data_IF_857039516873
#
_entry.id   IF_857039516873
#
_cell.length_a   1.000
_cell.length_b   1.000
_cell.length_c   1.000
_cell.angle_alpha   90.00
_cell.angle_beta   90.00
_cell.angle_gamma   90.00
#
_symmetry.space_group_name_H-M   'P 1'
#
loop_
_entity.id
_entity.type
_entity.pdbx_description
1 polymer ?
#
# COMPACT_ATOMS: atom_id res chain seq x y z
N UNK A 1 -11.69 -3.10 -13.49
CA UNK A 1 -10.14 -3.59 -13.88
C UNK A 1 -9.53 -2.45 -14.72
N UNK A 2 -10.07 -1.54 -15.43
CA UNK A 2 -8.84 -0.87 -15.56
C UNK A 2 -8.48 0.46 -14.53
N UNK A 3 -9.47 0.74 -13.72
CA UNK A 3 -8.79 1.50 -12.43
C UNK A 3 -7.74 0.19 -11.64
N UNK A 4 -7.70 -0.87 -11.44
CA UNK A 4 -7.35 -2.00 -10.97
C UNK A 4 -6.08 -2.10 -11.54
N UNK A 5 -5.71 -1.80 -12.81
CA UNK A 5 -4.64 -2.21 -13.82
C UNK A 5 -3.95 -0.57 -13.40
N UNK A 6 -4.50 0.18 -13.74
CA UNK A 6 -3.90 1.91 -13.64
C UNK A 6 -3.36 2.15 -12.20
N UNK A 7 -3.68 1.64 -10.87
CA UNK A 7 -3.47 1.82 -10.10
C UNK A 7 -2.31 0.88 -9.89
N UNK A 8 -1.79 0.18 -10.65
CA UNK A 8 -0.89 -1.03 -10.19
C UNK A 8 0.32 -1.12 -11.06
N UNK A 9 0.34 -0.64 -12.07
CA UNK A 9 1.57 -0.35 -13.33
C UNK A 9 2.20 0.53 -13.01
N UNK A 10 3.45 0.36 -13.70
CA UNK A 10 4.35 1.65 -13.71
C UNK A 10 5.43 2.12 -12.62
N UNK A 11 5.28 0.97 -11.71
CA UNK A 11 6.30 1.06 -10.51
C UNK A 11 7.64 1.12 -11.17
N UNK A 12 7.93 -0.02 -11.65
CA UNK A 12 9.38 0.03 -12.25
C UNK A 12 9.70 0.22 -13.60
N UNK A 13 8.75 1.33 -14.42
CA UNK A 13 9.16 1.84 -15.71
C UNK A 13 10.12 3.26 -15.29
N UNK A 14 10.72 3.27 -16.30
CA UNK A 14 11.98 4.30 -16.36
C UNK A 14 11.08 5.87 -16.48
N UNK A 15 11.65 6.85 -16.16
CA UNK A 15 10.82 8.60 -16.40
C UNK A 15 10.91 8.89 -17.83
N UNK A 16 9.42 8.90 -18.32
CA UNK A 16 9.40 8.87 -19.81
C UNK A 16 9.09 7.67 -20.03
N UNK A 17 9.32 6.20 -19.73
CA UNK A 17 8.82 5.32 -20.70
C UNK A 17 7.28 5.74 -20.50
N UNK A 18 6.64 4.48 -21.57
CA UNK A 18 4.89 4.43 -21.87
C UNK A 18 5.11 3.04 -20.32
N UNK A 19 4.25 3.94 -19.61
CA UNK A 19 3.85 2.95 -18.61
C UNK A 19 2.65 1.37 -18.63
N UNK A 20 3.44 0.28 -18.09
CA UNK A 20 3.03 -0.97 -18.15
C UNK A 20 3.29 -1.66 -17.12
N UNK A 21 2.71 -2.91 -17.13
CA UNK A 21 3.13 -3.50 -16.09
C UNK A 21 3.52 -5.03 -16.05
N UNK A 22 5.04 -4.88 -15.00
CA UNK A 22 5.71 -5.80 -15.24
C UNK A 22 5.33 -7.20 -14.27
N UNK A 23 5.52 -8.47 -15.12
CA UNK A 23 5.40 -9.77 -14.41
C UNK A 23 5.78 -9.56 -12.28
N UNK A 24 6.56 -9.07 -12.16
CA UNK A 24 7.01 -8.85 -10.90
C UNK A 24 5.46 -7.69 -10.11
N UNK A 25 5.51 -6.87 -11.13
CA UNK A 25 3.79 -6.22 -10.72
C UNK A 25 2.63 -6.77 -10.42
N UNK A 26 2.79 -7.84 -11.64
CA UNK A 26 0.95 -8.86 -11.80
C UNK A 26 1.20 -9.52 -10.46
N UNK A 27 2.16 -10.54 -10.41
CA UNK A 27 2.06 -11.38 -9.25
C UNK A 27 2.25 -10.95 -8.06
N UNK A 28 2.68 -9.82 -7.28
CA UNK A 28 2.13 -8.80 -6.60
C UNK A 28 0.63 -8.59 -6.27
N UNK A 29 0.57 -8.43 -7.60
CA UNK A 29 -1.38 -7.68 -7.25
C UNK A 29 -2.26 -9.26 -6.82
N UNK A 30 -1.85 -10.49 -7.65
CA UNK A 30 -2.62 -11.63 -7.64
C UNK A 30 -2.60 -11.71 -5.90
N UNK A 31 -0.91 -12.00 -5.37
CA UNK A 31 -0.61 -12.07 -3.79
C UNK A 31 -1.58 -11.07 -2.89
N UNK A 32 -1.74 -9.72 -3.01
CA UNK A 32 -2.26 -8.60 -2.70
C UNK A 32 -4.06 -9.12 -2.69
N UNK A 33 -4.66 -9.54 -3.80
CA UNK A 33 -6.08 -10.16 -3.71
C UNK A 33 -6.21 -11.66 -3.82
N UNK A 34 -4.86 -12.02 -3.12
CA UNK A 34 -5.22 -13.57 -2.73
C UNK A 34 -5.82 -14.53 -3.52
N UNK A 35 -5.29 -14.66 -5.01
CA UNK A 35 -5.90 -15.33 -6.08
C UNK A 35 -5.21 -16.49 -6.07
N UNK A 36 -3.52 -16.60 -5.40
CA UNK A 36 -2.85 -17.64 -5.09
C UNK A 36 -3.49 -18.75 -4.29
N UNK A 37 -3.47 -20.36 -4.23
CA UNK A 37 -3.84 -21.19 -3.31
C UNK A 37 -2.96 -22.06 -3.65
N UNK A 38 -3.28 -23.49 -2.81
CA UNK A 38 -2.69 -24.59 -2.69
C UNK A 38 -2.03 -25.09 -4.40
N UNK A 39 -3.65 -25.22 -5.30
CA UNK A 39 -3.91 -25.76 -6.14
C UNK A 39 -3.40 -24.70 -7.66
N UNK A 40 -3.15 -23.49 -7.25
CA UNK A 40 -3.02 -22.11 -8.49
C UNK A 40 -1.66 -21.74 -7.93
N UNK A 41 -0.44 -21.54 -8.24
CA UNK A 41 0.23 -20.83 -7.81
C UNK A 41 1.46 -20.11 -8.64
N UNK A 42 2.09 -19.38 -8.39
CA UNK A 42 3.21 -18.51 -9.23
C UNK A 42 3.83 -19.13 -10.45
N UNK A 43 4.04 -20.20 -10.29
CA UNK A 43 4.97 -21.19 -11.24
C UNK A 43 3.31 -21.17 -13.02
N UNK A 44 2.44 -21.14 -12.19
CA UNK A 44 1.13 -21.43 -13.48
C UNK A 44 0.47 -19.85 -13.93
N UNK A 45 1.32 -19.47 -13.54
CA UNK A 45 1.01 -17.93 -14.17
C UNK A 45 2.32 -17.40 -15.24
N UNK A 46 3.29 -17.89 -15.44
CA UNK A 46 4.57 -17.42 -15.98
C UNK A 46 3.92 -17.54 -17.30
N UNK A 47 3.42 -18.76 -17.93
CA UNK A 47 3.62 -19.06 -19.10
C UNK A 47 2.44 -18.04 -19.73
N UNK A 48 1.06 -18.24 -19.20
CA UNK A 48 0.07 -16.97 -19.42
C UNK A 48 0.54 -15.82 -19.96
N UNK A 49 1.45 -15.51 -18.95
CA UNK A 49 1.64 -13.64 -19.07
C UNK A 49 2.57 -13.50 -19.86
N UNK A 50 3.38 -14.45 -20.56
CA UNK A 50 4.10 -14.42 -21.94
C UNK A 50 3.35 -14.80 -22.71
N UNK A 51 2.66 -15.80 -22.82
CA UNK A 51 1.69 -15.77 -24.15
C UNK A 51 0.26 -15.02 -24.67
N UNK A 52 0.42 -13.98 -23.35
CA UNK A 52 -0.64 -12.56 -23.82
C UNK A 52 -0.05 -11.56 -24.02
N UNK A 53 1.50 -11.56 -24.74
CA UNK A 53 2.41 -11.05 -25.72
C UNK A 53 2.74 -11.23 -27.05
N UNK A 54 2.29 -12.99 -27.10
CA UNK A 54 2.73 -13.76 -28.23
C UNK A 54 1.86 -13.59 -29.73
N UNK A 55 0.53 -13.32 -29.02
CA UNK A 55 -0.53 -12.67 -30.40
C UNK A 55 -0.05 -11.60 -30.60
N UNK A 56 0.73 -11.26 -30.71
CA UNK A 56 1.26 -9.96 -31.49
C UNK A 56 2.64 -10.18 -32.17
N UNK A 57 3.43 -11.42 -32.21
CA UNK A 57 4.42 -11.82 -33.00
C UNK A 57 4.13 -11.60 -34.24
N UNK A 58 4.32 -11.02 -34.93
CA UNK A 58 4.27 -10.99 -36.68
C UNK A 58 6.15 -9.91 -36.73
N UNK A 59 6.42 -9.43 -35.84
CA UNK A 59 7.17 -7.96 -35.63
C UNK A 59 8.62 -8.38 -34.53
N UNK A 60 9.45 -9.15 -34.63
CA UNK A 60 10.73 -8.86 -34.30
C UNK A 60 10.64 -8.51 -32.75
N UNK A 61 10.81 -9.17 -31.55
CA UNK A 61 10.62 -8.98 -29.83
C UNK A 61 12.02 -7.91 -29.54
N UNK A 62 11.67 -6.58 -29.50
CA UNK A 62 12.36 -5.86 -28.78
C UNK A 62 12.30 -5.88 -26.82
N UNK A 63 13.19 -4.77 -26.26
CA UNK A 63 13.22 -5.01 -24.87
C UNK A 63 11.72 -4.49 -24.19
N UNK A 64 11.16 -3.67 -24.94
CA UNK A 64 9.76 -3.09 -24.80
C UNK A 64 8.68 -4.62 -24.01
N UNK A 65 8.94 -5.68 -24.93
CA UNK A 65 8.00 -6.90 -24.61
C UNK A 65 7.83 -7.58 -23.17
N UNK A 66 8.60 -6.57 -21.93
CA UNK A 66 8.42 -7.01 -20.28
C UNK A 66 7.21 -6.65 -19.93
N UNK A 67 6.62 -5.98 -20.14
CA UNK A 67 5.14 -5.60 -19.78
C UNK A 67 3.91 -5.73 -20.44
N UNK A 68 2.90 -5.58 -19.54
CA UNK A 68 1.00 -5.68 -19.86
C UNK A 68 0.88 -4.50 -20.65
N UNK A 69 0.39 -3.99 -21.27
CA UNK A 69 -0.81 -3.09 -21.49
C UNK A 69 -2.42 -3.30 -20.95
N UNK A 70 -2.76 -2.50 -21.24
CA UNK A 70 -4.42 -2.40 -20.45
C UNK A 70 -5.21 -4.01 -21.72
N UNK A 71 -5.10 -3.82 -22.65
CA UNK A 71 -5.84 -5.16 -23.28
C UNK A 71 -4.91 -6.17 -23.06
N UNK A 72 -3.20 -6.14 -22.36
CA UNK A 72 -2.64 -8.20 -22.43
C UNK A 72 -2.94 -7.93 -20.78
N UNK A 73 -3.66 -6.76 -19.97
CA UNK A 73 -3.71 -7.33 -18.61
C UNK A 73 -5.51 -7.69 -18.80
N UNK A 74 -6.27 -7.69 -19.54
CA UNK A 74 -7.38 -8.19 -19.65
C UNK A 74 -7.58 -9.40 -19.68
N UNK A 75 -6.54 -9.35 -20.65
CA UNK A 75 -6.12 -11.30 -21.27
C UNK A 75 -5.77 -12.16 -20.41
N UNK A 76 -4.57 -11.75 -19.38
CA UNK A 76 -3.80 -12.21 -18.77
C UNK A 76 -5.32 -12.09 -17.32
N UNK A 77 -6.07 -11.82 -17.37
CA UNK A 77 -7.18 -11.66 -16.35
C UNK A 77 -8.29 -12.76 -16.44
N UNK A 78 -8.31 -13.07 -17.94
CA UNK A 78 -9.03 -13.98 -18.60
C UNK A 78 -8.74 -15.60 -18.04
N UNK A 79 -7.44 -15.43 -18.45
CA UNK A 79 -6.82 -16.99 -18.80
C UNK A 79 -6.22 -17.22 -17.15
N UNK A 80 -6.02 -16.27 -16.46
CA UNK A 80 -5.94 -16.69 -15.06
C UNK A 80 -7.42 -16.78 -14.38
N UNK A 81 -8.33 -15.99 -14.51
CA UNK A 81 -9.98 -16.64 -14.28
C UNK A 81 -10.23 -18.36 -14.79
N UNK A 82 -9.41 -18.44 -15.63
CA UNK A 82 -9.52 -19.96 -16.15
C UNK A 82 -9.15 -21.45 -15.36
N UNK A 83 -7.45 -20.73 -15.26
CA UNK A 83 -6.68 -21.72 -14.50
C UNK A 83 -7.44 -21.88 -13.02
N UNK A 84 -7.49 -20.60 -11.99
CA UNK A 84 -7.76 -20.74 -11.16
C UNK A 84 -9.36 -21.33 -10.64
N UNK A 85 -10.18 -20.93 -11.88
CA UNK A 85 -11.46 -21.65 -11.93
C UNK A 85 -11.80 -21.97 -13.16
N UNK A 86 -11.28 -23.69 -12.95
CA UNK A 86 -11.42 -24.32 -14.50
C UNK A 86 -12.75 -24.86 -14.80
N UNK A 87 -12.84 -23.86 -16.10
CA UNK A 87 -14.15 -24.25 -16.74
C UNK A 87 -14.36 -25.78 -17.28
N UNK A 88 -15.53 -26.50 -16.90
CA UNK A 88 -15.68 -27.85 -17.46
C UNK A 88 -15.44 -27.88 -19.01
N UNK A 89 -15.68 -26.77 -19.61
CA UNK A 89 -15.97 -26.88 -21.35
C UNK A 89 -15.65 -25.46 -21.37
N UNK A 90 -14.07 -25.35 -22.54
CA UNK A 90 -14.58 -24.14 -22.99
C UNK A 90 -15.61 -22.96 -23.81
N UNK A 91 -16.59 -22.75 -23.63
CA UNK A 91 -17.37 -21.99 -24.15
C UNK A 91 -17.26 -20.59 -23.40
N UNK A 92 -17.85 -19.84 -24.31
CA UNK A 92 -17.87 -18.10 -23.70
C UNK A 92 -18.70 -17.67 -22.29
N UNK A 93 -19.75 -18.77 -22.32
CA UNK A 93 -20.60 -18.53 -20.85
C UNK A 93 -19.88 -19.15 -19.54
N UNK A 94 -19.29 -20.69 -19.90
CA UNK A 94 -17.92 -20.87 -18.62
C UNK A 94 -16.83 -19.85 -18.53
N UNK A 95 -16.01 -19.59 -19.52
CA UNK A 95 -15.75 -18.61 -19.06
C UNK A 95 -15.95 -17.05 -18.44
N UNK A 96 -16.63 -16.66 -19.10
CA UNK A 96 -17.61 -15.48 -18.40
C UNK A 96 -17.81 -16.32 -16.62
N UNK A 97 -18.48 -17.12 -16.45
CA UNK A 97 -18.63 -17.67 -15.28
C UNK A 97 -17.01 -17.97 -13.98
N UNK A 98 -16.23 -18.21 -14.79
CA UNK A 98 -14.94 -17.97 -14.05
C UNK A 98 -14.13 -16.99 -13.92
N UNK A 99 -14.43 -15.98 -14.87
CA UNK A 99 -14.21 -14.46 -14.74
C UNK A 99 -14.55 -13.80 -13.72
N UNK A 100 -16.30 -13.95 -14.04
CA UNK A 100 -17.17 -13.22 -12.52
C UNK A 100 -16.62 -14.06 -11.47
N UNK A 101 -16.47 -15.03 -11.00
CA UNK A 101 -15.88 -16.09 -9.90
C UNK A 101 -14.70 -15.33 -9.23
N UNK A 102 -13.48 -15.04 -9.75
CA UNK A 102 -12.44 -14.18 -10.18
C UNK A 102 -12.54 -12.87 -9.73
N UNK A 103 -13.50 -12.27 -10.12
CA UNK A 103 -13.93 -10.81 -9.57
C UNK A 103 -14.66 -10.52 -8.22
N UNK A 104 -15.59 -11.55 -7.76
CA UNK A 104 -16.57 -11.18 -7.04
C UNK A 104 -15.53 -11.90 -5.68
N UNK A 105 -14.74 -13.22 -5.71
CA UNK A 105 -14.33 -13.47 -4.62
C UNK A 105 -12.66 -12.51 -4.09
N UNK A 106 -12.09 -11.95 -5.30
CA UNK A 106 -10.82 -11.57 -5.11
C UNK A 106 -10.44 -10.02 -4.82
N UNK A 107 -11.28 -9.34 -6.23
CA UNK A 107 -10.96 -8.33 -6.11
C UNK A 107 -12.14 -7.49 -5.18
N UNK A 108 -13.42 -7.74 -5.69
CA UNK A 108 -14.65 -7.05 -4.81
C UNK A 108 -14.71 -6.94 -3.63
N UNK A 109 -14.64 -7.94 -2.86
CA UNK A 109 -14.63 -8.75 -1.72
C UNK A 109 -13.63 -8.58 -0.85
N UNK A 110 -12.15 -8.07 -1.06
CA UNK A 110 -10.76 -7.90 -0.93
C UNK A 110 -11.14 -6.15 -0.47
N UNK A 111 -11.93 -5.48 -1.24
CA UNK A 111 -11.79 -4.00 -1.30
C UNK A 111 -12.74 -4.00 -0.31
N UNK A 112 -13.92 -4.52 -0.14
CA UNK A 112 -15.02 -4.41 0.80
C UNK A 112 -14.25 -4.55 2.46
N UNK A 113 -13.71 -5.78 2.03
CA UNK A 113 -13.05 -5.96 3.87
C UNK A 113 -12.21 -5.04 4.19
N UNK A 114 -10.96 -4.51 3.04
CA UNK A 114 -10.14 -3.53 3.35
C UNK A 114 -10.79 -1.98 3.96
N UNK A 115 -12.20 -2.03 2.50
CA UNK A 115 -12.84 -0.94 3.44
C UNK A 115 -13.21 -0.77 4.85
N UNK A 116 -13.83 -1.91 4.55
CA UNK A 116 -14.81 -2.07 6.23
C UNK A 116 -13.57 -2.15 7.54
N UNK A 117 -12.33 -2.79 7.63
CA UNK A 117 -11.25 -2.86 8.31
C UNK A 117 -10.52 -1.18 8.55
N UNK A 118 -10.45 -0.90 7.50
CA UNK A 118 -9.95 0.76 7.65
C UNK A 118 -11.07 1.40 8.53
N UNK A 119 -12.30 1.36 8.30
CA UNK A 119 -13.43 2.10 9.32
C UNK A 119 -13.77 1.77 10.54
N UNK A 120 -13.57 0.64 10.96
CA UNK A 120 -13.55 -0.36 12.31
C UNK A 120 -12.01 0.37 12.97
N UNK A 121 -10.77 0.61 12.51
CA UNK A 121 -9.77 1.37 13.05
C UNK A 121 -10.29 2.49 12.97
N UNK A 122 -10.57 2.96 12.76
CA UNK A 122 -10.96 4.95 12.77
C UNK A 122 -11.88 5.28 13.53
N UNK A 123 -12.89 4.07 13.87
CA UNK A 123 -13.87 4.16 14.85
C UNK A 123 -13.43 3.82 16.14
N UNK A 124 -12.61 2.76 16.08
CA UNK A 124 -11.35 2.61 17.15
C UNK A 124 -11.01 3.50 17.91
N UNK A 125 -10.20 4.33 16.97
CA UNK A 125 -9.48 5.89 17.16
C UNK A 125 -10.28 6.90 17.64
N UNK A 126 -10.83 6.77 17.03
CA UNK A 126 -11.64 7.90 17.88
C UNK A 126 -12.57 7.83 18.86
N UNK A 127 -13.10 6.37 19.45
CA UNK A 127 -13.34 5.84 20.89
C UNK A 127 -12.31 6.08 21.65
N UNK A 128 -11.35 5.61 21.58
CA UNK A 128 -10.02 5.44 22.55
C UNK A 128 -10.00 7.04 22.53
N UNK A 129 -9.58 8.19 21.70
CA UNK A 129 -9.55 9.30 22.04
C UNK A 129 -10.80 10.10 22.94
N UNK A 130 -11.90 9.88 22.52
CA UNK A 130 -12.87 10.30 23.35
C UNK A 130 -12.99 9.87 24.58
N UNK A 131 -12.75 8.82 25.08
CA UNK A 131 -11.96 8.02 26.43
C UNK A 131 -11.27 8.88 27.20
N UNK A 132 -10.02 8.95 26.71
CA UNK A 132 -8.69 9.38 27.00
C UNK A 132 -9.37 10.78 27.56
N UNK A 133 -10.23 11.61 26.50
CA UNK A 133 -11.09 13.07 26.93
C UNK A 133 -11.95 13.06 27.93
N UNK A 134 -12.58 12.13 28.11
CA UNK A 134 -13.90 11.77 29.62
C UNK A 134 -13.24 11.25 30.27
N UNK A 135 -12.07 10.61 30.55
CA UNK A 135 -10.74 10.78 31.64
C UNK A 135 -10.49 11.49 32.06
N UNK A 136 -9.65 12.80 31.65
CA UNK A 136 -9.08 13.86 31.45
C UNK A 136 -10.45 14.62 32.43
N UNK A 137 -11.90 15.14 31.64
CA UNK A 137 -12.16 16.06 32.43
C UNK A 137 -13.21 15.38 34.27
N UNK A 138 -12.94 13.84 34.04
CA UNK A 138 -13.31 13.78 35.12
C UNK A 138 -12.29 13.39 36.02
N UNK A 139 -11.10 13.29 35.77
CA UNK A 139 -10.21 13.58 36.69
C UNK A 139 -9.99 15.48 37.19
N UNK A 140 -9.98 16.57 36.18
CA UNK A 140 -10.11 17.84 36.83
C UNK A 140 -11.31 17.88 37.54
N UNK A 141 -12.55 17.23 37.38
CA UNK A 141 -13.78 17.33 38.53
C UNK A 141 -13.36 16.49 39.71
N UNK A 142 -12.68 15.70 39.79
CA UNK A 142 -12.17 14.42 41.09
C UNK A 142 -11.50 15.65 42.31
N UNK A 143 -10.68 16.35 41.21
CA UNK A 143 -9.94 17.56 42.30
C UNK A 143 -10.71 18.26 43.38
N UNK A 144 -10.48 18.05 44.33
CA UNK A 144 -11.56 19.04 45.33
C UNK A 144 -10.80 20.07 45.67
N UNK A 145 -11.32 21.09 45.41
CA UNK A 145 -11.17 22.51 45.81
C UNK A 145 -10.61 22.51 47.02
N UNK A 146 -8.99 22.65 46.35
CA UNK A 146 -8.15 22.86 48.00
C UNK A 146 -8.46 24.02 48.51
N UNK A 147 -9.21 23.66 49.35
CA UNK A 147 -9.49 25.41 50.39
C UNK A 147 -8.51 26.43 50.26
N UNK A 148 -9.09 27.71 50.30
CA UNK A 148 -8.48 29.00 49.83
C UNK A 148 -7.28 29.18 50.89
N UNK A 149 -6.04 29.60 51.19
CA UNK A 149 -5.58 30.45 52.19
C UNK A 149 -4.99 31.47 50.92
N UNK A 150 -5.74 32.46 50.84
CA UNK A 150 -5.18 33.08 50.25
C UNK A 150 -3.69 34.46 51.74
N UNK A 151 -2.50 34.48 51.18
CA UNK A 151 -2.28 36.08 51.58
C UNK A 151 -0.76 36.56 50.51
N UNK A 152 -0.89 37.42 50.30
CA UNK A 152 0.03 38.60 49.03
C UNK A 152 1.77 38.69 50.21
N UNK A 153 2.45 39.08 49.10
CA UNK A 153 3.49 40.16 49.26
C UNK A 153 4.64 39.77 50.07
N UNK A 154 5.88 39.46 49.12
CA UNK A 154 6.70 40.37 49.48
C UNK A 154 7.80 40.51 47.98
N UNK A 155 8.34 41.65 47.88
CA UNK A 155 9.34 42.41 46.74
C UNK A 155 10.69 41.77 46.96
N UNK A 156 11.59 41.78 46.20
CA UNK A 156 12.61 42.06 46.02
C UNK A 156 13.85 40.88 45.23
N UNK A 157 13.91 41.17 43.94
CA UNK A 157 15.24 42.71 43.36
C UNK A 157 16.53 42.19 43.71
N UNK A 158 17.18 41.49 42.15
CA UNK A 158 18.38 41.37 42.30
C UNK A 158 18.89 40.68 41.30
N UNK A 159 19.43 41.40 39.86
CA UNK A 159 20.44 40.98 38.96
C UNK A 159 21.47 40.39 39.41
N UNK A 160 21.78 39.16 38.78
CA UNK A 160 22.89 38.69 38.49
C UNK A 160 23.43 38.01 37.25
N UNK A 161 23.69 38.34 36.16
CA UNK A 161 23.88 37.45 34.78
C UNK A 161 25.19 36.32 35.39
N UNK A 162 25.01 34.96 34.74
CA UNK A 162 25.65 33.80 35.16
C UNK A 162 25.78 33.07 33.66
N UNK A 163 27.26 32.75 33.19
CA UNK A 163 27.34 32.46 32.17
C UNK A 163 26.88 31.47 30.87
N UNK A 164 26.85 31.71 29.78
CA UNK A 164 25.98 31.11 28.80
C UNK A 164 27.10 30.20 27.77
N UNK A 165 27.31 29.06 28.17
CA UNK A 165 28.04 27.78 27.56
C UNK A 165 27.93 27.82 26.09
N UNK A 166 28.82 28.75 25.15
CA UNK A 166 28.54 28.53 23.82
C UNK A 166 29.34 26.99 23.82
N UNK A 167 28.91 26.04 22.57
CA UNK A 167 29.41 25.43 21.72
C UNK A 167 29.76 25.77 20.78
N UNK A 168 30.58 25.72 19.70
CA UNK A 168 30.80 26.16 18.90
C UNK A 168 31.90 24.81 18.09
N UNK A 169 30.75 23.64 17.73
CA UNK A 169 31.20 23.17 15.72
C UNK A 169 33.00 22.92 15.51
N UNK A 170 32.88 21.57 15.39
CA UNK A 170 34.05 20.86 14.11
C UNK A 170 33.14 20.04 13.48
N UNK A 171 33.26 21.27 12.07
CA UNK A 171 33.04 19.87 11.08
C UNK A 171 34.57 19.48 10.62
N UNK A 172 34.73 18.33 9.94
CA UNK A 172 35.83 17.82 9.42
C UNK A 172 35.45 16.97 8.00
N UNK A 173 35.69 18.52 7.04
CA UNK A 173 35.29 17.75 5.41
C UNK A 173 36.61 16.79 4.89
N UNK A 174 36.27 16.01 4.33
CA UNK A 174 37.08 15.88 2.72
C UNK A 174 38.28 14.19 3.19
N UNK A 175 38.66 13.34 2.84
CA UNK A 175 39.01 12.99 1.58
C UNK A 175 39.01 12.09 0.97
N UNK A 176 38.91 11.77 -0.26
CA UNK A 176 39.20 10.45 -1.12
C UNK A 176 40.21 9.79 -0.90
N UNK A 177 39.94 8.61 -1.12
CA UNK A 177 40.96 7.46 -1.61
C UNK A 177 40.76 6.47 -2.80
N UNK A 178 40.98 6.34 -3.46
CA UNK A 178 40.92 5.42 -4.74
C UNK A 178 41.69 4.15 -4.70
N UNK A 179 41.21 3.06 -5.63
CA UNK A 179 42.09 2.33 -6.57
C UNK A 179 42.80 1.17 -5.27
N UNK A 180 42.30 -0.28 -5.35
CA UNK A 180 42.70 -1.52 -5.05
C UNK A 180 41.75 -2.92 -5.83
#
# INVERSE_FOLDING_TARGET
LQELYDANMGKYCKPGEKKGMHLVEFLVLLEKYQVFCDSFRVRDVKDPFLACKLMVLDEMTTVGHKKLYLTDFMEIILRVSVLRYPARTLTVDEVVRSLHKLLVNHFYKHDALVGQFCEAIDQALVKDRLEAFANAINSQRNHPKATATSNPRNRGGGRSAGAVQRAIIAEESASDTDEG
#
